data_IF_935522859665
#
_entry.id   IF_935522859665
#
_cell.length_a   1.000
_cell.length_b   1.000
_cell.length_c   1.000
_cell.angle_alpha   90.00
_cell.angle_beta   90.00
_cell.angle_gamma   90.00
#
_symmetry.space_group_name_H-M   'P 1'
#
loop_
_entity.id
_entity.type
_entity.pdbx_description
1 polymer ?
#
# COMPACT_ATOMS: atom_id res chain seq x y z
N UNK A 1 -0.86 -21.51 -0.33
CA UNK A 1 -0.23 -20.10 -0.73
C UNK A 1 -0.78 -18.62 -0.76
N UNK A 2 -0.69 -17.39 0.11
CA UNK A 2 -1.16 -16.38 -0.44
C UNK A 2 -0.42 -16.07 -1.40
N UNK A 3 -1.53 -15.03 -2.24
CA UNK A 3 -0.56 -14.36 -3.54
C UNK A 3 0.05 -13.39 -3.17
N UNK A 4 1.43 -12.88 -3.83
CA UNK A 4 2.34 -11.83 -3.19
C UNK A 4 1.88 -10.50 -4.18
N UNK A 5 1.51 -9.46 -3.29
CA UNK A 5 1.58 -8.28 -3.83
C UNK A 5 2.78 -7.26 -3.18
N UNK A 6 3.33 -6.56 -4.64
CA UNK A 6 4.64 -5.86 -4.35
C UNK A 6 4.25 -3.99 -4.99
N UNK A 7 4.30 -3.59 -3.93
CA UNK A 7 4.24 -2.19 -4.15
C UNK A 7 4.92 -1.02 -3.83
N UNK A 8 5.04 0.16 -4.48
CA UNK A 8 5.54 1.37 -3.92
C UNK A 8 5.55 2.46 -4.23
N UNK A 9 5.79 3.42 -3.71
CA UNK A 9 5.76 4.93 -3.57
C UNK A 9 7.24 5.70 -3.95
N UNK A 10 6.71 6.68 -5.25
CA UNK A 10 7.82 7.58 -5.01
C UNK A 10 8.15 8.35 -3.95
N UNK A 11 9.32 8.89 -3.34
CA UNK A 11 9.19 10.07 -2.49
C UNK A 11 9.25 11.42 -2.97
N UNK A 12 7.56 11.56 -3.19
CA UNK A 12 7.91 13.01 -4.14
C UNK A 12 7.47 14.08 -2.77
N UNK A 13 7.80 14.24 -1.42
CA UNK A 13 7.77 14.81 -0.68
C UNK A 13 6.82 14.37 0.54
N UNK A 14 6.17 15.65 1.25
CA UNK A 14 4.92 15.19 2.22
C UNK A 14 3.89 14.42 1.48
N UNK A 15 3.69 13.22 2.41
CA UNK A 15 2.10 12.61 2.59
C UNK A 15 1.02 13.37 2.49
N UNK A 16 -0.34 13.16 2.09
CA UNK A 16 -1.30 14.27 2.13
C UNK A 16 -2.15 13.11 2.27
N UNK A 17 -3.76 13.66 2.54
CA UNK A 17 -4.97 12.85 2.43
C UNK A 17 -5.14 12.20 1.21
N UNK A 18 -4.74 12.51 -0.16
CA UNK A 18 -5.17 11.88 -1.07
C UNK A 18 -4.41 10.27 -1.18
N UNK A 19 -2.88 10.28 -0.73
CA UNK A 19 -2.13 9.44 -0.19
C UNK A 19 -2.48 8.11 0.67
N UNK A 20 -3.54 8.83 1.33
CA UNK A 20 -3.95 7.83 2.77
C UNK A 20 -5.05 7.17 2.03
N UNK A 21 -5.97 8.46 1.23
CA UNK A 21 -7.34 7.62 0.88
C UNK A 21 -6.56 6.47 -0.22
N UNK A 22 -6.10 6.86 -1.32
CA UNK A 22 -5.73 6.27 -2.54
C UNK A 22 -5.11 5.07 -2.32
N UNK A 23 -3.95 5.05 -1.47
CA UNK A 23 -3.20 3.96 -1.36
C UNK A 23 -3.02 3.27 0.11
N UNK A 24 -2.33 4.56 1.04
CA UNK A 24 -2.21 3.31 2.76
C UNK A 24 -3.17 2.77 3.04
N UNK A 25 -4.82 3.13 2.96
CA UNK A 25 -5.68 2.52 3.37
C UNK A 25 -5.89 1.20 2.19
N UNK A 26 -5.80 1.05 1.55
CA UNK A 26 -5.93 -0.16 0.40
C UNK A 26 -4.67 -1.03 0.47
N UNK A 27 -3.62 -0.77 0.88
CA UNK A 27 -2.72 -1.39 1.30
C UNK A 27 -2.52 -2.02 2.79
N UNK A 28 -3.37 -1.50 3.40
CA UNK A 28 -3.52 -1.86 4.75
C UNK A 28 -4.73 -2.88 4.56
N UNK A 29 -5.89 -2.97 3.75
CA UNK A 29 -6.55 -3.54 3.57
C UNK A 29 -6.14 -5.15 3.41
N UNK A 30 -5.07 -4.89 2.13
CA UNK A 30 -4.19 -6.42 1.43
C UNK A 30 -3.70 -6.57 2.33
N UNK A 31 -3.22 -6.30 3.33
CA UNK A 31 -2.09 -7.39 4.50
C UNK A 31 -3.35 -8.48 4.78
N UNK A 32 -4.61 -8.18 5.31
CA UNK A 32 -5.04 -9.34 5.83
C UNK A 32 -5.31 -10.55 4.88
N UNK A 33 -5.17 -10.21 3.42
CA UNK A 33 -5.21 -11.13 2.15
C UNK A 33 -4.06 -11.46 1.57
N UNK A 34 -3.09 -11.24 1.58
CA UNK A 34 -1.87 -11.47 0.41
C UNK A 34 -1.07 -11.08 1.42
N UNK A 35 0.58 -11.59 0.76
CA UNK A 35 1.50 -11.01 1.21
C UNK A 35 2.15 -10.62 0.85
N UNK A 36 2.16 -9.30 1.45
CA UNK A 36 3.12 -7.95 0.93
C UNK A 36 3.94 -7.02 1.02
N UNK A 37 4.40 -6.99 0.17
CA UNK A 37 5.85 -6.27 0.17
C UNK A 37 5.72 -4.69 -0.12
N UNK A 38 5.92 -3.83 0.30
CA UNK A 38 6.08 -2.25 -0.26
C UNK A 38 6.93 -1.35 -0.02
#
# INVERSE_FOLDING_TARGET
>A
MKQRVVSGIRPTGRLHLGHLHGALLNWKALQHRYDCFY
#
